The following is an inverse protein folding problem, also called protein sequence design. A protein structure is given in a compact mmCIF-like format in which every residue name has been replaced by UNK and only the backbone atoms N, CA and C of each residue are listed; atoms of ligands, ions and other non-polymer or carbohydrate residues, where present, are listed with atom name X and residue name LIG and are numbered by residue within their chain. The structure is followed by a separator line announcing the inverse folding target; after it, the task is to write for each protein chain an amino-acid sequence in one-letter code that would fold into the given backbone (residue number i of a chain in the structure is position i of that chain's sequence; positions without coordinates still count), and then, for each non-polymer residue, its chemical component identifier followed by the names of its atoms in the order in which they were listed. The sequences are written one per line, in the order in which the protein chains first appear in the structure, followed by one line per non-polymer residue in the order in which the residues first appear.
data_IF_133444039895
#
_entry.id   IF_133444039895
#
_cell.length_a   1.000
_cell.length_b   1.000
_cell.length_c   1.000
_cell.angle_alpha   90.00
_cell.angle_beta   90.00
_cell.angle_gamma   90.00
#
_symmetry.space_group_name_H-M   'P 1'
#
loop_
_entity.id
_entity.type
_entity.pdbx_description
1 polymer ?
#
# COMPACT_ATOMS: atom_id res chain seq x y z
N UNK A 1 -95.21 13.50 -65.50
CA UNK A 1 -94.61 14.53 -65.68
C UNK A 1 -93.17 14.90 -64.49
N UNK A 2 -92.25 14.63 -64.40
CA UNK A 2 -90.78 13.82 -63.42
C UNK A 2 -90.01 15.27 -63.94
N UNK A 3 -89.64 16.10 -62.90
CA UNK A 3 -88.60 17.24 -63.50
C UNK A 3 -86.93 16.94 -63.93
N UNK A 4 -86.64 17.44 -64.32
CA UNK A 4 -84.89 18.33 -64.81
C UNK A 4 -84.39 18.35 -63.73
N UNK A 5 -83.36 17.76 -63.15
CA UNK A 5 -81.83 18.58 -62.67
C UNK A 5 -80.89 18.13 -63.00
N UNK A 6 -80.65 18.94 -63.40
CA UNK A 6 -78.88 19.19 -64.09
C UNK A 6 -78.00 20.11 -62.84
N UNK A 7 -77.38 18.58 -62.25
CA UNK A 7 -75.68 18.96 -61.67
C UNK A 7 -74.50 19.62 -62.75
N UNK A 8 -74.58 20.49 -62.37
CA UNK A 8 -73.06 21.44 -62.42
C UNK A 8 -71.95 21.17 -61.26
N UNK A 9 -70.75 20.53 -62.14
CA UNK A 9 -69.63 20.32 -61.45
C UNK A 9 -68.74 20.99 -61.78
N UNK A 10 -68.43 22.20 -60.70
CA UNK A 10 -67.61 23.20 -60.75
C UNK A 10 -66.30 22.40 -60.33
N UNK A 11 -65.14 22.11 -61.59
CA UNK A 11 -63.97 22.24 -60.98
C UNK A 11 -63.29 23.22 -60.18
N UNK A 12 -63.17 22.88 -59.17
CA UNK A 12 -62.19 23.60 -58.24
C UNK A 12 -60.66 23.38 -58.50
N UNK A 13 -59.96 24.27 -58.67
CA UNK A 13 -58.52 24.12 -59.06
C UNK A 13 -57.92 24.52 -57.58
N UNK A 14 -57.36 23.15 -57.02
CA UNK A 14 -56.51 23.78 -55.82
C UNK A 14 -55.37 24.13 -56.63
N UNK A 15 -54.53 25.22 -56.69
CA UNK A 15 -53.15 25.35 -56.71
C UNK A 15 -52.35 25.18 -55.49
N UNK A 16 -51.30 24.33 -55.12
CA UNK A 16 -50.64 23.87 -54.10
C UNK A 16 -49.92 24.80 -53.84
N UNK A 17 -49.53 25.45 -53.11
CA UNK A 17 -48.46 26.41 -52.20
C UNK A 17 -47.68 25.45 -51.22
N UNK A 18 -46.41 24.98 -52.16
CA UNK A 18 -45.50 24.02 -50.76
C UNK A 18 -45.39 25.28 -49.25
N UNK A 19 -46.32 24.87 -48.09
CA UNK A 19 -45.96 26.13 -47.11
C UNK A 19 -44.48 24.75 -46.92
N UNK A 20 -43.41 25.80 -46.54
CA UNK A 20 -41.69 25.17 -46.39
C UNK A 20 -42.45 25.18 -44.97
N UNK A 21 -42.32 24.22 -44.04
CA UNK A 21 -42.25 24.85 -42.39
C UNK A 21 -40.74 24.59 -42.09
N UNK A 22 -40.77 25.68 -41.96
CA UNK A 22 -38.90 26.03 -41.49
C UNK A 22 -38.55 24.48 -40.26
N UNK A 23 -37.77 24.04 -40.42
CA UNK A 23 -36.88 23.12 -39.57
C UNK A 23 -36.58 24.15 -39.20
N UNK A 24 -36.91 23.66 -37.32
CA UNK A 24 -35.83 24.22 -36.23
C UNK A 24 -34.73 23.71 -36.31
N UNK A 25 -33.70 24.92 -36.94
CA UNK A 25 -31.96 24.93 -36.85
C UNK A 25 -31.65 24.54 -35.23
N UNK A 26 -31.83 23.30 -35.01
CA UNK A 26 -30.52 22.94 -33.60
C UNK A 26 -29.51 22.95 -34.20
N UNK A 27 -28.63 24.23 -33.54
CA UNK A 27 -27.64 24.71 -33.37
C UNK A 27 -26.66 23.27 -32.80
N UNK A 28 -26.53 22.72 -33.36
CA UNK A 28 -25.36 21.60 -33.22
C UNK A 28 -24.12 22.03 -32.79
N UNK A 29 -23.93 22.87 -32.05
CA UNK A 29 -22.50 22.61 -31.58
C UNK A 29 -21.73 22.05 -30.46
N UNK A 30 -21.89 20.67 -31.43
CA UNK A 30 -20.79 19.50 -30.64
C UNK A 30 -19.82 19.97 -31.13
N UNK A 31 -18.86 20.59 -29.88
CA UNK A 31 -17.61 20.54 -29.93
C UNK A 31 -17.16 19.47 -30.72
N UNK A 32 -16.04 20.03 -31.41
CA UNK A 32 -15.37 18.86 -32.61
C UNK A 32 -14.65 18.62 -31.54
N UNK A 33 -14.13 17.09 -31.72
CA UNK A 33 -13.57 16.65 -31.07
C UNK A 33 -11.87 16.69 -30.89
N UNK A 34 -11.66 17.70 -31.87
CA UNK A 34 -10.14 17.93 -32.02
C UNK A 34 -10.08 19.43 -30.81
N UNK A 35 -11.01 19.85 -30.56
CA UNK A 35 -10.76 21.30 -29.39
C UNK A 35 -10.95 20.70 -27.77
N UNK A 36 -11.26 19.29 -27.56
CA UNK A 36 -10.73 18.71 -26.19
C UNK A 36 -9.45 17.94 -26.65
N UNK A 37 -8.35 19.06 -26.74
CA UNK A 37 -6.73 18.29 -26.42
C UNK A 37 -6.60 17.83 -24.56
N UNK A 38 -7.45 16.91 -24.51
CA UNK A 38 -6.99 16.49 -22.98
C UNK A 38 -5.63 15.47 -23.96
N UNK A 39 -4.71 15.92 -23.07
CA UNK A 39 -3.44 15.03 -23.33
C UNK A 39 -3.47 13.99 -23.02
N UNK A 40 -3.18 12.99 -24.00
CA UNK A 40 -3.60 11.64 -24.07
C UNK A 40 -2.57 11.13 -22.91
N UNK A 41 -3.21 10.68 -21.80
CA UNK A 41 -2.31 9.86 -20.75
C UNK A 41 -1.61 8.99 -21.23
N UNK A 42 -0.07 9.66 -21.31
CA UNK A 42 1.03 8.76 -21.73
C UNK A 42 0.80 7.26 -21.31
N UNK A 43 0.46 6.33 -21.78
CA UNK A 43 -0.11 5.05 -21.41
C UNK A 43 1.72 4.68 -20.70
N UNK A 44 2.58 5.38 -21.69
CA UNK A 44 3.55 5.10 -21.15
C UNK A 44 5.41 6.19 -20.60
N UNK A 45 5.12 6.65 -19.73
CA UNK A 45 6.21 7.30 -19.29
C UNK A 45 7.20 6.39 -19.45
N UNK A 46 8.34 7.47 -19.85
CA UNK A 46 9.51 6.10 -19.65
C UNK A 46 10.11 6.00 -18.85
N UNK A 47 10.13 4.94 -17.70
CA UNK A 47 10.31 4.41 -16.73
C UNK A 47 11.80 4.90 -16.66
N UNK A 48 12.28 5.11 -16.04
CA UNK A 48 13.94 4.99 -15.92
C UNK A 48 14.54 3.54 -15.43
N UNK A 49 14.34 2.60 -16.69
CA UNK A 49 14.75 1.33 -16.42
C UNK A 49 15.51 0.64 -15.03
N UNK A 50 16.07 1.11 -14.33
CA UNK A 50 17.14 0.90 -13.47
C UNK A 50 16.53 1.14 -12.37
N UNK A 51 15.07 1.82 -11.80
CA UNK A 51 14.26 1.56 -11.15
C UNK A 51 13.17 0.65 -10.47
N UNK A 52 12.60 0.03 -11.65
CA UNK A 52 11.74 -0.94 -12.20
C UNK A 52 12.63 -2.25 -11.67
N UNK A 53 13.75 -2.17 -12.61
CA UNK A 53 14.66 -3.64 -12.36
C UNK A 53 15.54 -3.66 -10.27
N UNK A 54 15.51 -3.12 -10.52
CA UNK A 54 15.82 -2.54 -8.79
C UNK A 54 15.26 -3.44 -7.85
N UNK A 55 13.48 -2.83 -8.30
CA UNK A 55 12.53 -3.60 -7.47
C UNK A 55 12.59 -4.97 -7.67
N UNK A 56 12.63 -5.56 -8.79
CA UNK A 56 12.78 -6.93 -9.01
C UNK A 56 14.00 -7.79 -8.38
N UNK A 57 14.49 -6.71 -8.21
CA UNK A 57 16.57 -7.79 -8.01
C UNK A 57 16.14 -7.88 -6.01
N UNK A 58 15.60 -6.98 -5.40
CA UNK A 58 15.33 -6.53 -3.93
C UNK A 58 13.92 -7.70 -4.17
N UNK A 59 14.25 -8.32 -2.74
CA UNK A 59 12.73 -9.10 -2.02
C UNK A 59 12.04 -8.18 -1.15
N UNK A 60 12.39 -7.05 -0.64
CA UNK A 60 12.13 -5.94 -0.05
C UNK A 60 12.87 -4.53 0.11
N UNK A 61 12.66 -3.08 -0.03
CA UNK A 61 13.24 -2.12 -0.38
C UNK A 61 14.46 -2.32 0.71
N UNK A 62 14.42 -3.01 1.67
CA UNK A 62 15.50 -2.67 2.88
C UNK A 62 16.31 -4.07 2.88
N UNK A 63 15.72 -5.24 1.95
CA UNK A 63 16.48 -6.24 1.86
C UNK A 63 16.41 -7.41 0.60
N UNK A 64 17.63 -7.50 -0.03
CA UNK A 64 17.51 -8.59 -1.28
C UNK A 64 16.99 -9.62 -1.48
N UNK A 65 17.92 -10.53 0.00
CA UNK A 65 17.65 -11.97 -0.15
C UNK A 65 16.31 -12.36 0.70
N UNK A 66 15.74 -13.56 0.26
CA UNK A 66 14.60 -14.45 1.02
C UNK A 66 15.10 -14.37 2.79
N UNK A 67 13.97 -14.82 3.79
CA UNK A 67 14.60 -15.08 4.84
C UNK A 67 13.64 -16.61 5.46
N UNK A 68 12.99 -17.23 4.37
CA UNK A 68 12.20 -18.18 4.36
C UNK A 68 12.37 -19.24 3.75
N UNK A 69 12.63 -20.75 4.12
CA UNK A 69 12.98 -21.51 3.17
C UNK A 69 12.36 -21.70 1.72
N UNK A 70 11.07 -21.62 1.97
CA UNK A 70 9.75 -22.05 0.88
C UNK A 70 9.38 -20.59 0.49
N UNK A 71 10.28 -19.58 0.82
CA UNK A 71 9.92 -17.94 -0.09
C UNK A 71 10.56 -18.09 -1.16
N UNK A 72 9.89 -18.05 -2.47
CA UNK A 72 10.41 -17.76 -3.41
C UNK A 72 10.91 -16.32 -3.52
N UNK A 73 12.32 -16.28 -4.21
CA UNK A 73 12.73 -14.92 -4.82
C UNK A 73 12.32 -13.95 -5.71
N UNK A 74 12.28 -12.97 -5.43
CA UNK A 74 11.54 -11.92 -6.37
C UNK A 74 11.51 -11.93 -7.74
N UNK A 75 12.69 -11.80 -8.20
CA UNK A 75 12.94 -12.34 -9.42
C UNK A 75 11.92 -13.34 -10.31
N UNK A 76 12.16 -14.55 -9.77
CA UNK A 76 11.37 -15.86 -10.20
C UNK A 76 10.33 -15.63 -10.07
N UNK A 77 9.56 -14.78 -9.33
CA UNK A 77 8.24 -14.49 -8.93
C UNK A 77 7.30 -13.51 -9.52
N UNK A 78 8.17 -12.55 -10.19
CA UNK A 78 7.45 -11.44 -11.21
C UNK A 78 7.60 -11.95 -12.06
N UNK A 79 8.07 -12.27 -12.61
CA UNK A 79 7.92 -13.46 -14.22
C UNK A 79 6.77 -13.75 -14.64
N UNK A 80 6.45 -13.47 -15.87
CA UNK A 80 5.61 -13.94 -17.17
C UNK A 80 4.51 -13.29 -17.43
N UNK A 81 3.25 -13.89 -17.91
CA UNK A 81 2.36 -12.93 -19.01
C UNK A 81 1.55 -12.15 -18.52
N UNK A 82 1.57 -11.66 -17.06
CA UNK A 82 0.89 -10.85 -15.99
C UNK A 82 1.20 -9.77 -15.76
N UNK A 83 2.87 -9.91 -15.93
CA UNK A 83 3.78 -8.34 -14.77
C UNK A 83 4.26 -7.79 -16.54
N UNK A 84 4.34 -7.87 -18.03
CA UNK A 84 4.75 -7.80 -19.30
C UNK A 84 4.13 -6.33 -18.73
N UNK A 85 2.90 -6.18 -18.85
CA UNK A 85 1.83 -4.81 -18.77
C UNK A 85 1.98 -3.98 -17.61
N UNK A 86 2.34 -4.14 -16.49
CA UNK A 86 2.74 -4.24 -14.89
C UNK A 86 3.29 -2.84 -14.72
N UNK A 87 3.25 -1.64 -14.42
CA UNK A 87 3.71 -0.65 -13.89
C UNK A 87 4.47 -1.05 -12.13
N UNK A 88 5.86 -2.12 -12.12
CA UNK A 88 6.37 -2.43 -11.08
C UNK A 88 6.02 -1.72 -10.08
N UNK A 89 6.53 -0.03 -9.86
CA UNK A 89 6.98 0.64 -9.14
C UNK A 89 5.61 1.22 -8.29
N UNK A 90 4.31 1.37 -8.64
CA UNK A 90 3.18 0.98 -7.99
C UNK A 90 2.51 -0.43 -7.36
N UNK A 91 3.77 -1.72 -7.49
CA UNK A 91 3.30 -2.74 -6.90
C UNK A 91 3.56 -2.64 -5.39
N UNK A 92 2.84 -3.34 -4.34
CA UNK A 92 3.09 -3.20 -2.99
C UNK A 92 4.39 -3.97 -2.82
N UNK A 93 5.42 -2.57 -1.82
CA UNK A 93 6.74 -3.43 -1.81
C UNK A 93 6.53 -2.78 0.07
N UNK A 94 6.60 -3.60 0.71
CA UNK A 94 6.40 -3.16 2.05
C UNK A 94 8.16 -3.57 2.18
N UNK A 95 8.53 -3.05 3.62
CA UNK A 95 9.91 -3.57 4.49
C UNK A 95 9.91 -4.36 4.90
N UNK A 96 11.09 -5.31 4.79
CA UNK A 96 10.91 -6.45 5.57
C UNK A 96 11.09 -6.57 6.99
N UNK A 97 10.23 -6.80 7.91
CA UNK A 97 10.48 -6.57 9.69
C UNK A 97 11.49 -6.73 10.15
N UNK A 98 12.18 -8.47 9.60
CA UNK A 98 13.47 -8.99 9.83
C UNK A 98 14.36 -7.93 10.14
N UNK A 99 14.87 -6.69 9.06
CA UNK A 99 15.96 -5.76 8.77
C UNK A 99 15.25 -4.76 10.06
N UNK A 100 14.22 -4.65 10.26
CA UNK A 100 13.68 -3.38 11.34
C UNK A 100 13.54 -3.88 12.69
N UNK A 101 13.32 -5.46 12.70
CA UNK A 101 13.75 -5.99 14.37
C UNK A 101 15.05 -6.01 14.84
N UNK A 102 16.06 -5.93 13.73
CA UNK A 102 17.38 -6.21 14.17
C UNK A 102 18.04 -4.75 14.41
N UNK A 103 17.60 -3.38 14.11
CA UNK A 103 17.37 -2.36 13.87
C UNK A 103 17.24 -1.91 15.93
N UNK A 104 16.24 -2.56 16.63
CA UNK A 104 16.24 -2.24 17.88
C UNK A 104 17.09 -2.76 18.75
N UNK A 105 17.22 -1.54 19.99
CA UNK A 105 18.59 -1.80 20.66
C UNK A 105 18.05 -2.97 21.61
N UNK A 106 18.69 -3.69 22.32
CA UNK A 106 18.90 -4.65 23.14
C UNK A 106 18.10 -3.58 24.73
N UNK A 107 16.72 -4.38 25.11
CA UNK A 107 16.51 -3.47 26.71
C UNK A 107 17.09 -4.10 27.54
N UNK A 108 17.80 -3.50 28.39
CA UNK A 108 18.55 -3.71 29.72
C UNK A 108 17.65 -3.74 31.02
N UNK A 109 17.86 -4.53 31.77
CA UNK A 109 16.75 -5.00 33.20
C UNK A 109 17.49 -5.58 33.58
N UNK A 110 17.41 -4.78 35.37
CA UNK A 110 17.88 -5.59 36.55
C UNK A 110 17.05 -6.76 36.96
N UNK A 111 16.16 -6.63 36.49
CA UNK A 111 14.98 -8.06 36.95
C UNK A 111 14.98 -9.54 36.24
N UNK A 112 15.42 -10.59 37.42
CA UNK A 112 15.49 -11.87 35.95
C UNK A 112 14.17 -12.03 35.16
N UNK A 113 12.68 -11.56 35.23
CA UNK A 113 12.06 -12.04 34.57
C UNK A 113 11.49 -10.57 34.00
N UNK A 114 11.22 -10.79 32.71
CA UNK A 114 10.24 -9.31 32.12
C UNK A 114 9.03 -9.29 31.68
N UNK A 115 8.74 -8.53 31.86
CA UNK A 115 6.87 -8.75 31.21
C UNK A 115 7.37 -7.44 30.05
N UNK A 116 6.37 -8.58 28.82
CA UNK A 116 6.28 -7.87 27.72
C UNK A 116 5.02 -8.13 27.44
N UNK A 117 4.02 -6.97 26.83
CA UNK A 117 3.06 -7.28 26.44
C UNK A 117 2.53 -6.37 25.06
N UNK A 118 3.87 -5.99 24.18
CA UNK A 118 4.18 -5.04 22.93
C UNK A 118 3.42 -3.67 23.16
N UNK A 119 3.54 -3.42 24.13
CA UNK A 119 2.88 -2.07 24.27
C UNK A 119 1.23 -1.47 24.00
N UNK A 120 0.91 -0.30 24.30
CA UNK A 120 -0.82 -0.09 23.95
C UNK A 120 -1.40 -0.51 25.18
N UNK A 121 -1.53 -1.41 25.86
CA UNK A 121 -2.09 -2.48 26.68
C UNK A 121 -2.59 -3.74 26.51
N UNK A 122 -4.21 -3.53 25.83
CA UNK A 122 -4.73 -4.07 24.73
C UNK A 122 -4.42 -4.14 23.55
N UNK A 123 -4.01 -3.56 22.76
CA UNK A 123 -3.62 -2.96 21.43
C UNK A 123 -2.54 -4.02 21.21
N UNK A 124 -1.35 -3.98 22.13
CA UNK A 124 -0.16 -5.07 21.78
C UNK A 124 -0.79 -6.88 21.66
N UNK A 125 0.17 -7.92 22.07
CA UNK A 125 0.31 -8.62 22.51
C UNK A 125 -0.27 -9.37 23.93
N UNK A 126 -0.61 -10.70 23.85
CA UNK A 126 -1.08 -11.02 25.51
C UNK A 126 0.41 -11.00 26.11
N UNK A 127 0.28 -10.58 27.23
CA UNK A 127 0.90 -10.37 28.07
C UNK A 127 2.48 -11.67 28.27
N UNK A 128 3.41 -12.02 27.92
CA UNK A 128 3.89 -13.03 28.49
C UNK A 128 5.57 -12.61 29.30
N UNK A 129 5.97 -13.11 30.16
CA UNK A 129 7.36 -13.13 30.54
C UNK A 129 8.38 -14.18 30.22
N UNK A 130 9.75 -13.13 30.15
CA UNK A 130 10.40 -13.29 29.68
C UNK A 130 11.94 -13.99 30.61
N UNK A 131 13.03 -14.99 30.28
CA UNK A 131 13.34 -14.81 31.15
C UNK A 131 14.68 -14.91 30.72
N UNK A 132 15.76 -13.37 31.35
CA UNK A 132 16.90 -13.14 31.26
C UNK A 132 17.35 -13.66 31.71
N UNK A 133 18.05 -14.55 32.98
CA UNK A 133 18.96 -15.22 33.66
C UNK A 133 20.14 -15.97 32.44
N UNK A 134 19.77 -15.78 31.13
CA UNK A 134 20.88 -16.38 30.39
C UNK A 134 22.21 -15.45 29.82
N UNK A 135 23.26 -15.33 29.93
CA UNK A 135 23.75 -14.60 29.31
C UNK A 135 23.46 -14.54 27.67
N UNK A 136 22.68 -14.72 27.07
CA UNK A 136 21.99 -14.28 25.88
C UNK A 136 21.08 -13.02 25.66
N UNK A 137 20.84 -12.70 24.53
CA UNK A 137 19.75 -11.74 24.49
C UNK A 137 18.57 -12.68 24.10
N UNK A 138 17.67 -12.85 25.12
CA UNK A 138 16.24 -13.03 25.26
C UNK A 138 15.51 -12.32 24.04
N UNK A 139 15.04 -12.77 23.15
CA UNK A 139 13.97 -11.82 22.13
C UNK A 139 12.29 -12.38 22.57
N UNK A 140 11.28 -11.44 22.90
CA UNK A 140 9.93 -11.32 22.75
C UNK A 140 9.29 -12.75 21.53
N UNK A 141 8.71 -13.84 21.64
CA UNK A 141 8.20 -14.47 20.48
C UNK A 141 6.65 -13.61 19.85
N UNK A 142 6.23 -12.48 20.16
CA UNK A 142 5.46 -11.79 19.55
C UNK A 142 5.83 -10.56 18.59
N UNK A 143 6.19 -9.30 19.29
CA UNK A 143 7.16 -8.87 19.17
C UNK A 143 8.56 -8.99 18.38
N UNK A 144 9.01 -9.59 18.68
CA UNK A 144 10.44 -9.70 18.38
C UNK A 144 11.37 -9.29 19.68
N UNK A 145 11.03 -7.83 20.21
CA UNK A 145 11.89 -6.83 20.87
C UNK A 145 13.03 -7.81 22.06
N UNK A 146 14.04 -7.20 21.81
CA UNK A 146 15.64 -7.76 22.28
C UNK A 146 15.36 -6.98 24.36
N UNK A 147 15.67 -8.16 25.18
CA UNK A 147 16.00 -8.05 26.15
C UNK A 147 17.31 -8.89 26.92
N UNK A 148 18.06 -7.88 27.61
CA UNK A 148 19.00 -8.98 28.26
C UNK A 148 19.67 -8.29 30.09
N UNK A 149 19.61 -9.26 30.58
CA UNK A 149 19.98 -8.82 31.93
C UNK A 149 21.66 -7.76 32.32
N UNK A 150 21.29 -6.60 32.69
CA UNK A 150 22.91 -5.99 32.96
C UNK A 150 23.78 -6.69 33.66
N UNK A 151 23.72 -7.97 34.17
CA UNK A 151 24.50 -8.45 34.89
C UNK A 151 25.68 -9.08 33.96
N UNK A 152 24.72 -9.43 32.42
CA UNK A 152 25.44 -10.23 31.73
C UNK A 152 25.77 -9.22 30.07
N UNK A 153 25.95 -7.95 30.79
CA UNK A 153 26.42 -6.85 29.49
C UNK A 153 27.72 -7.06 29.17
N UNK A 154 28.62 -6.81 30.09
CA UNK A 154 30.69 -7.06 29.84
C UNK A 154 30.60 -7.87 29.07
N UNK A 155 29.81 -9.30 29.12
CA UNK A 155 30.24 -10.36 28.43
C UNK A 155 29.16 -10.31 27.11
N UNK A 156 28.64 -9.92 27.03
CA UNK A 156 27.68 -9.70 25.78
C UNK A 156 28.60 -8.41 24.74
N UNK A 157 29.01 -7.44 25.64
CA UNK A 157 29.49 -6.71 24.65
C UNK A 157 31.48 -7.18 24.42
N UNK A 158 31.75 -8.24 24.80
CA UNK A 158 32.81 -9.45 24.88
C UNK A 158 32.92 -9.63 23.66
N UNK A 159 31.63 -9.94 22.91
CA UNK A 159 31.03 -10.99 21.46
C UNK A 159 31.63 -10.08 20.77
N UNK A 160 32.16 -11.03 19.79
CA UNK A 160 32.57 -10.27 17.79
C UNK A 160 31.55 -9.52 17.63
N UNK A 161 30.43 -10.18 17.39
CA UNK A 161 28.82 -9.78 17.03
C UNK A 161 27.94 -10.21 17.90
N UNK A 162 26.79 -8.99 17.79
CA UNK A 162 26.05 -9.71 18.09
C UNK A 162 24.54 -9.38 17.30
N UNK A 163 23.55 -10.00 17.71
CA UNK A 163 21.87 -10.19 16.44
C UNK A 163 21.73 -8.94 16.68
N UNK A 164 21.85 -7.88 17.73
CA UNK A 164 21.09 -6.82 18.07
C UNK A 164 21.62 -5.60 18.17
N UNK A 165 21.77 -4.68 18.29
CA UNK A 165 22.52 -2.67 18.73
C UNK A 165 22.60 -2.85 20.02
N UNK A 166 23.51 -3.27 20.99
CA UNK A 166 23.29 -3.13 22.40
C UNK A 166 23.28 -1.80 23.40
N UNK A 167 23.29 -0.60 22.11
CA UNK A 167 23.25 0.81 22.45
C UNK A 167 21.99 1.12 21.28
N UNK A 168 21.42 2.30 21.54
CA UNK A 168 20.60 3.08 20.82
C UNK A 168 21.11 3.57 19.47
N UNK A 169 21.16 3.08 18.36
CA UNK A 169 21.61 3.66 16.97
C UNK A 169 20.79 5.27 16.81
N UNK A 170 19.82 5.11 17.42
CA UNK A 170 18.69 6.56 16.80
C UNK A 170 17.92 6.04 15.75
N UNK A 171 18.11 5.27 15.20
CA UNK A 171 17.55 4.92 13.90
C UNK A 171 15.91 5.25 13.82
N UNK A 172 15.27 5.48 12.66
CA UNK A 172 13.88 5.89 12.35
C UNK A 172 13.02 4.55 12.94
N UNK A 173 13.89 3.39 12.91
CA UNK A 173 12.90 2.16 13.19
C UNK A 173 12.56 1.91 14.63
N UNK A 174 13.54 2.72 15.36
CA UNK A 174 13.75 2.19 16.94
C UNK A 174 12.20 3.23 17.75
N UNK A 175 11.73 1.72 18.27
CA UNK A 175 10.47 1.72 18.82
C UNK A 175 10.72 2.31 20.27
N UNK A 176 10.66 3.60 21.25
CA UNK A 176 10.81 3.65 22.44
C UNK A 176 10.44 2.72 23.57
N UNK A 177 11.38 2.78 24.60
CA UNK A 177 10.85 1.68 25.86
C UNK A 177 8.91 1.44 26.23
N UNK A 178 8.84 2.82 26.83
CA UNK A 178 7.28 3.50 26.89
C UNK A 178 6.24 3.63 25.79
N UNK A 179 6.16 2.24 24.87
CA UNK A 179 5.16 2.64 23.90
C UNK A 179 3.89 2.92 24.37
N UNK A 180 3.55 3.88 25.21
CA UNK A 180 2.18 3.51 25.62
C UNK A 180 1.40 4.52 25.03
N UNK A 181 0.32 3.89 24.62
CA UNK A 181 -0.66 4.71 23.71
C UNK A 181 -1.44 4.93 24.46
N UNK A 182 -2.03 4.98 25.95
CA UNK A 182 -2.86 5.91 26.64
C UNK A 182 -2.10 6.38 27.92
N UNK A 183 -2.38 7.47 28.13
CA UNK A 183 -2.06 8.14 29.64
C UNK A 183 -2.86 7.72 31.02
N UNK A 184 -2.41 7.19 32.16
CA UNK A 184 -2.94 6.69 33.34
C UNK A 184 -4.08 5.67 33.43
N UNK A 185 -4.90 5.52 34.45
CA UNK A 185 -5.24 4.25 35.58
C UNK A 185 -6.36 3.71 34.65
N UNK A 186 -6.52 3.59 33.11
CA UNK A 186 -7.15 2.98 32.23
C UNK A 186 -5.99 1.57 32.02
N UNK A 187 -5.03 1.38 32.57
CA UNK A 187 -4.11 0.28 31.82
C UNK A 187 -4.84 -1.21 32.47
N UNK A 188 -5.56 -1.92 31.93
CA UNK A 188 -5.74 -3.09 32.39
C UNK A 188 -4.65 -3.39 32.68
N UNK A 189 -4.56 -3.97 34.21
CA UNK A 189 -3.45 -4.86 34.87
C UNK A 189 -3.25 -6.31 34.15
#
# INVERSE_FOLDING_TARGET
MLPLARSRIAAFSAAWTPRVVARASYSTTVPRFSENNVQASNPTPPQPVDAAERSVQLQAPNRARTWAASQQPREKAMTGPRFEQTDMELQPQPYAAIELIHKQPVRWTKKRVVSCDGGGGPLGHPRIYINTDKPEIATCGYCGLPFAHEQHRAYLESLPATSYPLEPTGDAAEVSEAQRVTEGGLEQR
#
